data_IF_766250297562
#
_entry.id   IF_766250297562
#
_cell.length_a   1.000
_cell.length_b   1.000
_cell.length_c   1.000
_cell.angle_alpha   90.00
_cell.angle_beta   90.00
_cell.angle_gamma   90.00
#
_symmetry.space_group_name_H-M   'P 1'
#
loop_
_entity.id
_entity.type
_entity.pdbx_description
1 polymer ?
#
# COMPACT_ATOMS: atom_id res chain seq x y z
N UNK A 1 -25.62 -2.00 3.75
CA UNK A 1 -24.99 -2.62 2.39
C UNK A 1 -24.29 -1.53 1.85
N UNK A 2 -24.73 -0.19 1.27
CA UNK A 2 -23.98 0.50 0.71
C UNK A 2 -22.54 0.82 1.22
N UNK A 3 -22.35 1.43 2.45
CA UNK A 3 -21.37 1.65 3.14
C UNK A 3 -20.26 0.32 2.84
N UNK A 4 -20.37 -1.01 3.41
CA UNK A 4 -19.72 -1.91 2.93
C UNK A 4 -19.32 -2.36 2.13
N UNK A 5 -19.81 -1.83 1.08
CA UNK A 5 -19.43 -2.14 -0.37
C UNK A 5 -18.37 -1.26 -1.02
N UNK A 6 -18.43 -0.27 -0.48
CA UNK A 6 -17.61 1.65 -0.71
C UNK A 6 -16.16 1.09 0.38
N UNK A 7 -16.18 0.52 1.45
CA UNK A 7 -15.14 0.11 2.76
C UNK A 7 -14.17 -1.26 1.27
N UNK A 8 -15.38 -1.97 1.06
CA UNK A 8 -14.73 -2.96 0.82
C UNK A 8 -13.64 -2.62 -1.10
N UNK A 9 -14.27 -1.24 -1.54
CA UNK A 9 -13.91 -1.09 -3.04
C UNK A 9 -12.45 -0.09 -2.75
N UNK A 10 -12.98 0.60 -1.71
CA UNK A 10 -11.64 1.13 -0.78
C UNK A 10 -10.33 0.07 -0.58
N UNK A 11 -11.23 -0.54 0.13
CA UNK A 11 -9.36 -2.13 0.21
C UNK A 11 -9.02 -2.48 -0.72
N UNK A 12 -9.81 -2.48 -1.86
CA UNK A 12 -9.53 -2.98 -3.46
C UNK A 12 -8.27 -1.78 -3.93
N UNK A 13 -9.04 -0.90 -3.96
CA UNK A 13 -8.38 0.65 -4.27
C UNK A 13 -6.89 0.94 -3.58
N UNK A 14 -6.73 0.31 -2.39
CA UNK A 14 -5.16 0.71 -1.76
C UNK A 14 -4.96 -0.58 -1.83
N UNK A 15 -4.90 -1.71 -2.54
CA UNK A 15 -4.27 -3.15 -2.32
C UNK A 15 -3.96 -3.30 -3.86
N UNK A 16 -4.73 -1.91 -4.60
CA UNK A 16 -4.30 -2.25 -6.42
C UNK A 16 -3.33 -1.14 -6.39
N UNK A 17 -3.39 -0.21 -5.77
CA UNK A 17 -2.28 0.73 -5.58
C UNK A 17 -1.16 0.25 -5.19
N UNK A 18 -1.10 -0.27 -4.22
CA UNK A 18 -0.15 -0.68 -3.67
C UNK A 18 0.47 -2.41 -4.26
N UNK A 19 -0.19 -2.94 -4.69
CA UNK A 19 0.43 -3.86 -6.04
C UNK A 19 1.34 -3.32 -7.19
N UNK A 20 0.47 -2.14 -7.96
CA UNK A 20 0.94 -1.45 -9.47
C UNK A 20 2.20 -1.21 -8.87
N UNK A 21 2.34 -0.14 -7.56
CA UNK A 21 3.05 0.91 -7.44
C UNK A 21 4.56 -0.57 -6.59
N UNK A 22 4.14 -1.44 -6.33
CA UNK A 22 5.37 -2.24 -6.09
C UNK A 22 6.05 -3.18 -7.38
N UNK A 23 4.96 -2.96 -8.03
CA UNK A 23 6.03 -3.50 -9.74
C UNK A 23 6.38 -2.38 -10.62
N UNK A 24 5.68 -1.09 -10.72
CA UNK A 24 6.70 -0.09 -11.20
C UNK A 24 7.74 0.40 -10.91
N UNK A 25 8.22 -0.29 -9.22
CA UNK A 25 9.47 0.23 -8.74
C UNK A 25 9.98 2.06 -8.92
N UNK A 26 8.67 2.89 -8.59
CA UNK A 26 8.70 3.93 -9.45
C UNK A 26 9.73 5.16 -9.11
N UNK A 27 10.31 4.64 -7.40
CA UNK A 27 10.92 5.08 -6.38
C UNK A 27 12.80 4.89 -6.50
N UNK A 28 12.77 3.32 -6.79
CA UNK A 28 14.32 3.14 -7.18
C UNK A 28 14.96 2.84 -5.93
N UNK A 29 13.93 2.80 -4.59
CA UNK A 29 14.45 2.97 -3.27
C UNK A 29 14.45 1.41 -2.56
N UNK A 30 15.53 1.27 -1.67
CA UNK A 30 15.94 -0.40 -1.32
C UNK A 30 15.98 0.03 0.59
N UNK A 31 14.76 -0.46 1.16
CA UNK A 31 14.75 0.06 2.63
C UNK A 31 15.68 -1.10 3.41
N UNK A 32 15.57 -2.35 3.00
CA UNK A 32 15.64 -3.11 3.79
C UNK A 32 16.14 -4.42 3.33
N UNK A 33 17.75 -4.78 3.29
CA UNK A 33 17.85 -5.71 2.71
C UNK A 33 17.96 -7.40 4.07
N UNK A 34 17.01 -8.31 3.86
CA UNK A 34 16.29 -9.13 4.69
C UNK A 34 17.27 -10.10 4.62
N UNK A 35 18.38 -10.80 3.26
CA UNK A 35 19.02 -11.26 3.24
C UNK A 35 20.42 -11.30 1.87
N UNK A 36 21.56 -10.95 2.90
CA UNK A 36 22.60 -10.49 2.18
C UNK A 36 23.58 -11.62 2.24
N UNK A 37 23.20 -12.50 1.30
CA UNK A 37 24.15 -14.02 0.64
C UNK A 37 24.99 -13.50 -0.68
N UNK A 38 25.66 -13.78 -0.90
CA UNK A 38 26.35 -13.99 -2.09
C UNK A 38 25.64 -14.29 -3.13
N UNK A 39 24.69 -15.24 -3.02
CA UNK A 39 24.00 -16.39 -4.40
C UNK A 39 22.45 -15.17 -3.98
N UNK A 40 22.07 -14.47 -3.47
CA UNK A 40 20.84 -13.71 -3.97
C UNK A 40 20.60 -12.62 -2.15
N UNK A 41 20.61 -11.49 -3.01
CA UNK A 41 19.97 -10.28 -2.10
C UNK A 41 18.38 -9.98 -1.59
N UNK A 42 18.03 -10.37 -0.85
CA UNK A 42 16.79 -10.00 -1.33
C UNK A 42 15.91 -8.62 -0.26
N UNK A 43 15.61 -7.54 -0.88
CA UNK A 43 15.04 -6.56 -0.61
C UNK A 43 13.97 -6.36 -0.70
N UNK A 44 13.22 -5.13 0.08
CA UNK A 44 12.20 -4.45 0.22
C UNK A 44 11.98 -3.27 -0.30
N UNK A 45 11.65 -2.85 -1.73
CA UNK A 45 11.04 -1.82 -2.18
C UNK A 45 9.85 -0.82 -2.10
N UNK A 46 9.94 0.02 -1.12
CA UNK A 46 8.80 0.18 -0.34
C UNK A 46 7.71 1.22 -1.33
N UNK A 47 8.14 1.71 -2.96
CA UNK A 47 7.29 2.14 -3.83
C UNK A 47 6.34 2.18 -3.76
N UNK A 48 5.58 0.59 -3.63
CA UNK A 48 4.26 0.65 -3.41
C UNK A 48 3.55 0.96 -2.64
N UNK A 49 4.18 0.63 -1.19
CA UNK A 49 3.58 1.19 0.11
C UNK A 49 3.35 2.57 0.09
N UNK A 50 4.20 3.52 -0.31
CA UNK A 50 4.70 5.19 -0.40
C UNK A 50 3.41 5.24 -1.10
N UNK A 51 3.45 4.65 -2.37
CA UNK A 51 2.65 5.15 -3.57
C UNK A 51 0.55 4.79 -3.25
N UNK A 52 0.19 3.65 -2.17
CA UNK A 52 -0.69 3.66 -1.66
C UNK A 52 -0.54 4.58 -0.11
N UNK A 53 0.40 5.11 0.77
CA UNK A 53 0.64 5.71 1.68
C UNK A 53 -0.16 7.17 1.31
N UNK A 54 0.35 8.10 -0.02
CA UNK A 54 -0.20 8.89 -0.44
C UNK A 54 -1.58 9.03 -1.32
N UNK A 55 -1.78 8.22 -1.76
CA UNK A 55 -2.91 8.33 -2.02
C UNK A 55 -4.33 8.22 -0.86
N UNK A 56 -4.12 7.15 0.03
CA UNK A 56 -4.41 7.29 1.85
C UNK A 56 -4.62 8.83 2.20
N UNK A 57 -3.26 9.29 1.89
CA UNK A 57 -3.11 10.98 2.70
C UNK A 57 -4.03 12.12 2.06
N UNK A 58 -3.86 11.86 0.39
CA UNK A 58 -4.98 12.43 -0.40
C UNK A 58 -6.39 12.15 -0.19
N UNK A 59 -6.87 10.83 -0.04
CA UNK A 59 -8.63 10.56 -0.05
C UNK A 59 -9.04 11.69 1.79
N UNK A 60 -7.87 11.19 2.57
CA UNK A 60 -7.84 11.83 3.67
C UNK A 60 -8.18 13.52 3.75
N UNK A 61 -7.65 14.06 2.75
CA UNK A 61 -7.49 15.46 2.67
C UNK A 61 -8.95 15.95 1.98
N UNK A 62 -8.93 15.23 1.42
CA UNK A 62 -10.57 15.38 0.22
C UNK A 62 -11.93 15.21 1.42
N UNK A 63 -11.81 14.05 2.23
CA UNK A 63 -12.35 13.77 3.52
C UNK A 63 -12.78 14.74 4.13
N UNK A 64 -11.24 16.04 4.75
CA UNK A 64 -11.28 16.73 5.29
C UNK A 64 -12.17 18.43 4.92
N UNK A 65 -11.67 18.51 3.89
CA UNK A 65 -11.91 19.55 2.96
C UNK A 65 -13.86 19.25 3.00
N UNK A 66 -14.49 17.84 2.71
CA UNK A 66 -16.04 17.83 2.45
C UNK A 66 -16.14 17.85 3.57
N UNK A 67 -15.81 17.61 4.76
CA UNK A 67 -16.18 17.29 6.18
C UNK A 67 -16.62 16.06 6.52
N UNK A 68 -16.29 15.12 5.56
CA UNK A 68 -17.10 13.67 5.55
C UNK A 68 -16.12 12.71 6.24
N UNK A 69 -15.04 12.89 7.24
CA UNK A 69 -14.63 12.14 7.57
C UNK A 69 -14.82 10.59 8.10
N UNK A 70 -14.09 9.43 7.54
CA UNK A 70 -14.81 8.15 7.77
C UNK A 70 -13.87 7.16 8.18
N UNK A 71 -13.99 6.53 9.55
CA UNK A 71 -12.91 5.81 9.70
C UNK A 71 -12.64 4.31 8.74
N UNK A 72 -13.73 4.08 8.32
CA UNK A 72 -13.75 3.17 7.33
C UNK A 72 -12.33 3.29 6.39
N UNK A 73 -12.07 4.38 5.80
CA UNK A 73 -11.13 4.54 5.08
C UNK A 73 -9.63 4.26 5.62
N UNK A 74 -9.70 4.50 6.63
CA UNK A 74 -8.13 4.34 8.26
C UNK A 74 -8.60 2.73 7.95
N UNK A 75 -9.50 1.94 8.36
CA UNK A 75 -9.29 0.27 8.44
C UNK A 75 -9.28 -0.43 7.14
N UNK A 76 -9.88 0.37 5.50
CA UNK A 76 -9.46 -0.26 4.77
C UNK A 76 -7.54 -0.09 4.43
N UNK A 77 -7.61 1.00 4.32
CA UNK A 77 -5.93 1.17 4.22
C UNK A 77 -5.03 0.68 5.00
N UNK A 78 -5.27 -0.26 6.81
CA UNK A 78 -4.46 -1.23 7.46
C UNK A 78 -5.00 -2.12 7.15
N UNK A 79 -5.84 -2.64 6.40
CA UNK A 79 -6.31 -3.86 6.04
C UNK A 79 -5.66 -4.26 4.49
N UNK A 80 -5.24 -3.15 3.82
CA UNK A 80 -4.63 -3.62 2.29
C UNK A 80 -3.12 -3.25 2.78
N UNK A 81 -2.83 -2.31 4.12
CA UNK A 81 -1.35 -2.66 4.38
C UNK A 81 -0.70 -4.17 4.61
N UNK A 82 -1.93 -4.46 5.45
CA UNK A 82 -1.53 -6.10 6.02
C UNK A 82 -1.71 -7.30 4.76
N UNK A 83 -2.61 -7.15 4.38
CA UNK A 83 -2.78 -7.83 3.05
C UNK A 83 -1.33 -7.73 2.25
N UNK A 84 -1.14 -6.49 1.94
CA UNK A 84 0.12 -6.25 1.03
C UNK A 84 1.26 -7.20 1.60
N UNK A 85 1.65 -6.48 2.75
CA UNK A 85 2.68 -7.03 3.26
C UNK A 85 3.16 -8.69 3.44
N UNK A 86 1.53 -9.29 4.10
CA UNK A 86 1.18 -10.49 3.69
C UNK A 86 1.48 -11.60 2.12
N UNK A 87 0.91 -11.06 1.66
CA UNK A 87 1.27 -11.32 0.40
C UNK A 87 2.81 -10.75 -0.46
N UNK A 88 3.59 -10.47 0.43
CA UNK A 88 5.21 -9.73 0.19
C UNK A 88 5.09 -8.90 -1.21
N UNK A 89 4.55 -8.17 -1.12
CA UNK A 89 4.29 -6.92 -2.05
C UNK A 89 5.49 -6.31 -1.99
N UNK A 90 6.14 -5.33 -2.91
CA UNK A 90 7.59 -5.14 -2.78
C UNK A 90 8.97 -5.56 -2.67
N UNK A 91 8.74 -7.19 -2.19
CA UNK A 91 9.65 -7.76 -1.94
C UNK A 91 10.13 -8.52 -3.39
N UNK A 92 11.77 -7.88 -3.60
CA UNK A 92 12.28 -8.34 -4.67
C UNK A 92 13.81 -9.41 -4.01
N UNK A 93 13.67 -9.91 -5.18
CA UNK A 93 14.64 -10.92 -5.06
C UNK A 93 15.77 -10.90 -6.17
N UNK A 94 17.72 -10.51 -6.03
CA UNK A 94 17.85 -10.50 -7.15
C UNK A 94 19.06 -10.92 -6.86
#
# INVERSE_FOLDING_TARGET
MKTVLFSFVQLLLFLGVFLVGSFMNPLHMRWFVTHPTPESTRFFAPGGLLLALAVYVLILLVQAVTKRMTISTTIAFLLALALGLAAKFGFVTQ
#
